data_IF_645446456488
#
_entry.id   IF_645446456488
#
_cell.length_a   1.000
_cell.length_b   1.000
_cell.length_c   1.000
_cell.angle_alpha   90.00
_cell.angle_beta   90.00
_cell.angle_gamma   90.00
#
_symmetry.space_group_name_H-M   'P 1'
#
loop_
_entity.id
_entity.type
_entity.pdbx_description
1 polymer ?
#
# COMPACT_ATOMS: atom_id res chain seq x y z
N UNK A 1 -9.63 4.28 -23.35
CA UNK A 1 -9.86 5.22 -23.00
C UNK A 1 -8.49 6.15 -22.47
N UNK A 2 -8.81 7.55 -22.18
CA UNK A 2 -7.81 8.84 -22.24
C UNK A 2 -8.08 9.39 -20.90
N UNK A 3 -6.83 9.46 -20.48
CA UNK A 3 -6.19 9.91 -19.11
C UNK A 3 -5.34 11.01 -19.30
N UNK A 4 -5.44 12.01 -18.11
CA UNK A 4 -4.32 12.93 -18.04
C UNK A 4 -3.10 11.88 -17.48
N UNK A 5 -2.99 11.71 -16.40
CA UNK A 5 -1.93 10.76 -15.63
C UNK A 5 -2.62 9.21 -15.38
N UNK A 6 -1.62 8.22 -15.75
CA UNK A 6 -1.82 6.85 -16.11
C UNK A 6 -0.89 6.44 -14.11
N UNK A 7 -0.64 5.64 -13.49
CA UNK A 7 -0.06 5.71 -12.41
C UNK A 7 -0.02 3.76 -12.07
N UNK A 8 1.31 3.48 -12.41
CA UNK A 8 1.83 2.29 -11.69
C UNK A 8 1.81 1.91 -10.79
N UNK A 9 1.18 1.36 -9.69
CA UNK A 9 1.68 0.77 -8.13
C UNK A 9 1.02 1.56 -7.47
N UNK A 10 0.16 0.84 -6.45
CA UNK A 10 -0.83 1.65 -5.81
C UNK A 10 -0.46 1.53 -4.43
N UNK A 11 1.11 1.61 -4.77
CA UNK A 11 1.52 1.98 -2.52
C UNK A 11 1.81 3.21 -2.50
N UNK A 12 2.76 3.44 -1.23
CA UNK A 12 2.24 5.14 -1.04
C UNK A 12 2.41 6.18 -2.11
N UNK A 13 3.45 5.85 -2.38
CA UNK A 13 4.05 6.71 -3.65
C UNK A 13 3.17 7.33 -4.62
N UNK A 14 2.20 5.90 -5.04
CA UNK A 14 1.09 6.26 -6.07
C UNK A 14 -0.08 6.16 -5.37
N UNK A 15 -0.91 5.99 -4.61
CA UNK A 15 -2.08 6.32 -4.25
C UNK A 15 -1.79 7.99 -3.80
N UNK A 16 -0.65 7.99 -2.99
CA UNK A 16 -0.76 9.72 -2.92
C UNK A 16 -1.17 10.40 -4.02
N UNK A 17 0.21 10.49 -5.10
CA UNK A 17 0.11 11.26 -6.32
C UNK A 17 -1.04 10.73 -7.29
N UNK A 18 -1.81 9.66 -7.06
CA UNK A 18 -3.48 9.90 -7.72
C UNK A 18 -4.15 10.75 -6.82
N UNK A 19 -4.47 10.56 -5.36
CA UNK A 19 -5.49 11.43 -5.06
C UNK A 19 -4.99 12.93 -5.03
N UNK A 20 -3.63 13.57 -5.24
CA UNK A 20 -3.18 15.05 -5.31
C UNK A 20 -3.56 15.11 -7.18
N UNK A 21 -3.04 14.67 -7.75
CA UNK A 21 -3.85 14.40 -9.18
C UNK A 21 -5.50 14.74 -9.93
N UNK A 22 -5.51 13.81 -9.33
CA UNK A 22 -7.36 13.95 -8.98
C UNK A 22 -8.02 15.20 -8.48
N UNK A 23 -7.38 15.57 -7.09
CA UNK A 23 -7.35 16.48 -6.53
C UNK A 23 -7.34 18.12 -7.47
N UNK A 24 -6.57 18.05 -7.91
CA UNK A 24 -5.88 18.58 -9.14
C UNK A 24 -6.67 19.10 -10.50
N UNK A 25 -7.83 18.47 -10.92
CA UNK A 25 -8.65 17.79 -11.68
C UNK A 25 -8.71 17.02 -13.19
N UNK A 26 -7.22 16.02 -12.56
CA UNK A 26 -7.27 15.71 -13.69
C UNK A 26 -7.71 13.89 -13.77
N UNK A 27 -7.75 13.92 -15.01
CA UNK A 27 -8.37 12.32 -15.05
C UNK A 27 -7.17 11.26 -14.72
N UNK A 28 -7.10 10.37 -13.70
CA UNK A 28 -6.19 9.46 -13.37
C UNK A 28 -6.59 8.20 -13.26
N UNK A 29 -6.30 7.46 -13.61
CA UNK A 29 -5.92 6.06 -13.62
C UNK A 29 -4.75 5.62 -12.64
N UNK A 30 -5.38 4.40 -11.75
CA UNK A 30 -3.94 4.07 -10.97
C UNK A 30 -4.49 1.66 -11.28
N UNK A 31 -2.91 1.38 -11.36
CA UNK A 31 -2.67 0.22 -12.05
C UNK A 31 -2.63 -0.32 -10.64
N UNK A 32 -2.89 -1.57 -9.97
CA UNK A 32 -2.24 -2.24 -8.94
C UNK A 32 -2.91 -3.81 -8.41
N UNK A 33 -1.54 -4.62 -8.80
CA UNK A 33 -1.52 -6.02 -9.46
C UNK A 33 -2.04 -6.67 -8.26
N UNK A 34 -1.64 -6.39 -6.66
CA UNK A 34 -1.76 -6.82 -5.74
C UNK A 34 -2.57 -5.99 -4.48
N UNK A 35 -2.28 -5.43 -4.00
CA UNK A 35 -3.16 -4.45 -2.98
C UNK A 35 -2.82 -2.84 -3.10
N UNK A 36 -3.92 -2.17 -2.95
CA UNK A 36 -3.84 -1.45 -2.67
C UNK A 36 -3.11 -0.83 -0.59
N UNK A 37 -2.12 0.40 -1.03
CA UNK A 37 -1.36 0.10 -0.12
C UNK A 37 -0.02 -0.02 -0.12
N UNK A 38 0.15 -1.04 -0.93
CA UNK A 38 1.73 -1.82 -1.04
C UNK A 38 1.96 -2.15 -0.05
N UNK A 39 3.18 -3.20 -0.18
CA UNK A 39 4.22 -3.45 1.16
C UNK A 39 4.51 -2.39 2.22
N UNK A 40 4.60 -1.04 2.06
CA UNK A 40 4.61 -0.41 3.52
C UNK A 40 2.81 -0.92 4.53
N UNK A 41 2.05 -0.68 3.64
CA UNK A 41 0.26 -1.23 4.57
C UNK A 41 0.02 -2.35 4.92
N UNK A 42 0.43 -3.29 3.72
CA UNK A 42 -0.40 -4.70 3.87
C UNK A 42 1.14 -5.59 4.43
N UNK A 43 2.26 -5.41 4.28
CA UNK A 43 3.31 -6.26 4.59
C UNK A 43 4.78 -5.70 5.70
N UNK A 44 4.33 -4.33 5.71
CA UNK A 44 5.36 -3.76 6.07
C UNK A 44 5.34 -2.89 7.32
N UNK A 45 5.19 -1.00 7.35
CA UNK A 45 5.22 -0.25 7.98
C UNK A 45 4.38 -0.46 9.25
N UNK A 46 3.02 -1.00 8.46
CA UNK A 46 1.68 -0.67 9.49
C UNK A 46 1.83 -1.75 10.43
N UNK A 47 1.80 -3.10 10.07
CA UNK A 47 2.07 -4.69 10.12
C UNK A 47 3.10 -4.29 11.52
N UNK A 48 4.51 -4.35 11.29
CA UNK A 48 5.25 -3.71 12.01
C UNK A 48 5.16 -2.97 13.09
N UNK A 49 4.93 -2.08 12.25
CA UNK A 49 4.19 -1.08 14.04
C UNK A 49 2.92 -1.41 14.94
N UNK A 50 1.88 -1.81 14.12
CA UNK A 50 1.04 -2.77 15.01
C UNK A 50 1.26 -4.24 16.38
N UNK A 51 2.05 -4.78 15.20
CA UNK A 51 3.42 -5.66 16.31
C UNK A 51 4.08 -4.91 17.66
N UNK A 52 4.52 -3.85 16.94
CA UNK A 52 5.80 -3.51 18.10
C UNK A 52 4.76 -2.48 19.08
N UNK A 53 3.77 -2.33 18.82
CA UNK A 53 2.92 -1.37 19.67
C UNK A 53 2.74 -2.49 21.08
N UNK A 54 1.68 -3.56 20.68
CA UNK A 54 1.45 -4.97 21.48
C UNK A 54 2.79 -5.11 22.19
N UNK A 55 3.95 -5.36 21.98
CA UNK A 55 5.10 -5.80 22.71
C UNK A 55 5.21 -4.66 23.52
N UNK A 56 5.10 -3.32 22.87
CA UNK A 56 5.63 -1.81 23.92
C UNK A 56 4.70 -1.81 24.99
N UNK A 57 3.52 -1.90 25.01
CA UNK A 57 2.28 -2.30 26.15
C UNK A 57 2.96 -3.31 27.04
N UNK A 58 3.02 -4.35 26.14
CA UNK A 58 3.10 -5.57 27.18
C UNK A 58 4.26 -5.41 28.16
N UNK A 59 5.86 -4.66 27.38
CA UNK A 59 6.72 -4.22 28.09
C UNK A 59 6.86 -3.39 29.26
N UNK A 60 5.81 -2.28 29.36
CA UNK A 60 5.36 -1.25 29.81
C UNK A 60 4.70 -1.93 30.96
N UNK A 61 3.64 -2.64 30.94
CA UNK A 61 3.36 -3.21 32.48
C UNK A 61 4.23 -4.05 33.00
N UNK A 62 5.10 -5.17 32.29
CA UNK A 62 6.18 -5.61 33.20
C UNK A 62 7.18 -4.96 34.14
N UNK A 63 7.25 -3.03 33.52
CA UNK A 63 8.22 -2.11 34.06
C UNK A 63 7.04 -1.15 35.09
N UNK A 64 5.49 -1.81 35.28
CA UNK A 64 5.05 -0.41 35.71
C UNK A 64 5.35 -0.42 37.41
N UNK A 65 5.80 -1.21 38.24
CA UNK A 65 6.27 -1.26 39.61
C UNK A 65 7.15 -0.32 39.88
N UNK A 66 7.77 0.70 38.68
CA UNK A 66 9.02 1.88 38.98
C UNK A 66 8.08 2.89 39.25
N UNK A 67 7.07 3.07 38.59
CA UNK A 67 6.09 3.93 38.63
C UNK A 67 5.05 3.86 39.43
N UNK A 68 5.28 3.01 40.64
CA UNK A 68 4.17 2.45 41.95
C UNK A 68 2.87 2.21 40.93
N UNK A 69 2.90 1.90 40.08
CA UNK A 69 1.55 0.39 39.72
C UNK A 69 1.88 -0.64 39.49
N UNK A 70 1.09 -1.50 39.62
CA UNK A 70 1.39 -2.52 40.05
C UNK A 70 0.29 -3.32 39.06
N UNK A 71 0.55 -4.55 38.00
CA UNK A 71 -0.56 -5.65 37.70
C UNK A 71 0.31 -6.91 37.51
N UNK A 72 -1.05 -7.81 37.91
CA UNK A 72 -0.86 -9.39 38.69
C UNK A 72 -0.97 -9.87 37.20
N UNK A 73 -0.35 -10.95 37.10
CA UNK A 73 -0.08 -12.11 35.70
C UNK A 73 -0.22 -11.46 34.22
N UNK A 74 0.68 -10.29 33.97
CA UNK A 74 0.61 -9.98 32.62
C UNK A 74 0.93 -10.70 31.62
N UNK A 75 -0.30 -11.25 30.92
CA UNK A 75 -0.38 -12.29 29.64
C UNK A 75 -0.34 -11.68 28.46
N UNK A 76 0.18 -12.15 27.41
CA UNK A 76 -0.77 -11.77 25.88
C UNK A 76 -0.90 -13.11 25.10
N UNK A 77 -1.60 -12.46 24.13
CA UNK A 77 -2.50 -13.78 22.68
C UNK A 77 -2.35 -13.11 21.84
N UNK A 78 -0.97 -14.15 21.10
CA UNK A 78 -0.83 -13.79 19.65
C UNK A 78 -1.27 -14.14 18.29
N UNK A 79 -2.25 -14.75 18.73
CA UNK A 79 -3.53 -14.94 17.79
C UNK A 79 -4.28 -13.83 17.76
N UNK A 80 -4.40 -13.44 18.84
CA UNK A 80 -5.52 -12.04 19.00
C UNK A 80 -4.55 -10.69 18.67
N UNK A 81 -2.95 -10.32 19.12
CA UNK A 81 -1.92 -9.61 18.54
C UNK A 81 -2.24 -9.76 16.69
N UNK A 82 -2.17 -10.84 16.49
CA UNK A 82 -1.59 -10.88 15.02
C UNK A 82 -3.73 -10.26 13.83
N UNK A 83 -4.66 -10.72 14.65
CA UNK A 83 -5.94 -10.47 14.41
C UNK A 83 -6.34 -8.63 14.49
N UNK A 84 -6.05 -8.34 15.39
CA UNK A 84 -5.51 -7.12 15.74
C UNK A 84 -4.95 -6.11 14.61
N UNK A 85 -3.92 -7.04 13.90
CA UNK A 85 -2.80 -6.34 13.03
C UNK A 85 -3.68 -6.48 11.85
N UNK A 86 -3.65 -7.56 11.44
CA UNK A 86 -5.39 -7.47 10.16
C UNK A 86 -6.09 -6.70 10.44
N UNK A 87 -6.86 -6.58 11.65
CA UNK A 87 -7.85 -5.21 11.40
C UNK A 87 -7.35 -3.90 11.07
N UNK A 88 -6.67 -3.13 11.16
CA UNK A 88 -5.91 -2.40 11.51
C UNK A 88 -5.55 -2.05 9.86
N UNK A 89 -4.94 -3.23 9.09
CA UNK A 89 -4.43 -2.89 7.96
C UNK A 89 -6.09 -2.96 6.75
N UNK A 90 -7.11 -4.02 7.46
CA UNK A 90 -8.09 -3.77 6.57
C UNK A 90 -9.04 -2.23 6.58
N UNK A 91 -8.74 -1.55 7.24
CA UNK A 91 -9.35 -0.49 8.32
C UNK A 91 -8.43 0.44 6.91
N UNK A 92 -7.04 1.01 7.51
CA UNK A 92 -6.60 1.73 6.22
C UNK A 92 -6.73 1.21 4.86
N UNK A 93 -6.52 0.23 4.33
CA UNK A 93 -6.52 0.13 3.06
C UNK A 93 -8.09 0.28 2.51
N UNK A 94 -9.25 -0.13 2.99
CA UNK A 94 -9.88 0.69 2.69
C UNK A 94 -10.38 1.93 2.70
N UNK A 95 -9.96 2.88 3.28
CA UNK A 95 -9.56 3.99 3.73
C UNK A 95 -9.25 4.98 2.22
N UNK A 96 -8.43 3.92 1.89
CA UNK A 96 -7.27 4.50 0.64
C UNK A 96 -8.56 4.23 -0.32
N UNK A 97 -8.49 3.30 -0.63
CA UNK A 97 -9.94 2.85 -1.93
C UNK A 97 -11.10 3.86 -1.47
N UNK A 98 -11.41 4.07 -0.36
CA UNK A 98 -12.57 5.12 -0.02
C UNK A 98 -11.83 6.35 -0.94
N UNK A 99 -10.95 6.98 -0.65
CA UNK A 99 -10.24 8.05 -0.72
C UNK A 99 -10.03 8.15 -2.62
N UNK A 100 -9.91 7.23 -2.97
CA UNK A 100 -9.68 7.17 -4.70
C UNK A 100 -11.12 7.36 -5.02
N UNK A 101 -11.80 6.40 -4.48
CA UNK A 101 -13.46 7.00 -5.42
C UNK A 101 -14.26 8.35 -5.09
N UNK A 102 -13.57 8.59 -3.80
CA UNK A 102 -14.22 9.82 -3.71
C UNK A 102 -13.59 10.91 -4.92
N UNK A 103 -12.56 11.19 -5.14
CA UNK A 103 -11.46 11.98 -5.67
C UNK A 103 -11.51 11.18 -7.10
N UNK A 104 -12.67 10.39 -7.41
CA UNK A 104 -12.61 9.74 -9.27
C UNK A 104 -12.02 9.16 -9.63
N UNK A 105 -10.73 8.67 -9.15
CA UNK A 105 -9.65 8.05 -9.53
C UNK A 105 -10.21 6.80 -9.80
N UNK A 106 -9.64 6.36 -11.25
CA UNK A 106 -10.02 4.64 -11.92
C UNK A 106 -9.07 3.90 -11.02
N UNK A 107 -9.06 2.72 -10.45
CA UNK A 107 -8.47 2.53 -10.03
C UNK A 107 -8.65 0.65 -10.62
N UNK A 108 -7.43 0.17 -11.71
CA UNK A 108 -7.84 -1.44 -12.14
C UNK A 108 -6.72 -2.05 -11.47
N UNK A 109 -7.64 -3.53 -11.27
CA UNK A 109 -6.60 -4.16 -10.25
C UNK A 109 -6.22 -4.75 -11.25
N UNK A 110 -4.63 -5.36 -11.24
CA UNK A 110 -3.82 -6.12 -12.33
C UNK A 110 -3.08 -5.35 -12.80
N UNK A 111 -2.27 -6.31 -13.25
CA UNK A 111 -0.66 -6.13 -13.82
C UNK A 111 -1.03 -4.75 -14.66
N UNK A 112 0.04 -3.94 -14.97
CA UNK A 112 -0.16 -2.76 -15.90
C UNK A 112 1.42 -3.24 -17.06
N UNK A 113 1.17 -3.22 -18.52
CA UNK A 113 2.51 -3.31 -19.14
C UNK A 113 2.41 -2.04 -20.14
N UNK A 114 3.25 -1.31 -20.25
CA UNK A 114 3.56 0.07 -21.34
C UNK A 114 4.08 -0.73 -22.70
N UNK A 115 2.98 -0.38 -23.63
CA UNK A 115 3.23 -0.58 -24.81
C UNK A 115 3.89 0.43 -25.41
N UNK A 116 4.28 1.79 -25.35
CA UNK A 116 4.87 1.97 -26.03
C UNK A 116 4.24 3.57 -25.92
N UNK A 117 5.22 4.90 -27.10
CA UNK A 117 4.61 6.63 -26.63
C UNK A 117 4.33 6.41 -28.34
N UNK A 118 3.32 7.14 -28.32
CA UNK A 118 3.19 7.59 -29.96
C UNK A 118 3.81 8.83 -30.09
N UNK A 119 3.80 8.94 -31.06
CA UNK A 119 4.62 10.58 -31.58
C UNK A 119 4.07 11.79 -31.42
N UNK A 120 2.37 12.03 -30.87
CA UNK A 120 2.11 13.28 -30.14
C UNK A 120 2.48 12.74 -28.26
N UNK A 121 2.99 12.00 -28.40
CA UNK A 121 3.75 11.99 -26.82
C UNK A 121 2.63 10.80 -26.28
N UNK A 122 1.66 10.34 -26.31
CA UNK A 122 0.77 9.64 -25.65
C UNK A 122 1.28 8.45 -25.44
N UNK A 123 0.60 8.07 -23.81
CA UNK A 123 1.55 6.96 -23.64
C UNK A 123 0.23 5.44 -23.71
N UNK A 124 0.72 4.33 -24.20
CA UNK A 124 -0.12 3.12 -24.28
C UNK A 124 0.18 2.24 -22.97
N UNK A 125 -0.60 1.79 -22.24
CA UNK A 125 -0.78 0.54 -21.47
C UNK A 125 -1.59 -0.27 -21.32
N UNK A 126 -1.20 -1.41 -21.10
CA UNK A 126 -2.50 -2.50 -21.33
C UNK A 126 -2.44 -3.46 -19.95
N UNK A 127 -4.06 -3.00 -19.33
CA UNK A 127 -3.97 -4.67 -18.38
C UNK A 127 -4.84 -5.14 -18.61
N UNK A 128 -4.57 -6.73 -18.94
CA UNK A 128 -5.42 -7.64 -19.68
C UNK A 128 -5.53 -7.46 -20.32
N UNK A 129 -6.66 -7.37 -21.21
CA UNK A 129 -7.50 -6.98 -22.51
C UNK A 129 -7.96 -5.91 -23.13
N UNK A 130 -7.87 -5.15 -21.34
CA UNK A 130 -8.10 -3.78 -21.81
C UNK A 130 -6.97 -2.35 -22.54
N UNK A 131 -6.75 -1.91 -23.43
CA UNK A 131 -5.53 -0.96 -23.45
C UNK A 131 -6.44 0.55 -22.88
N UNK A 132 -5.45 1.66 -22.32
CA UNK A 132 -5.53 2.83 -21.99
C UNK A 132 -4.59 4.14 -22.41
N UNK A 133 -4.79 5.09 -22.46
CA UNK A 133 -3.97 5.76 -23.09
C UNK A 133 -3.81 7.18 -22.26
N UNK A 134 -2.88 7.48 -21.38
CA UNK A 134 -2.30 8.57 -20.94
C UNK A 134 -1.25 9.58 -21.71
N UNK A 135 -1.61 11.32 -21.34
CA UNK A 135 -0.65 12.22 -21.18
C UNK A 135 0.29 12.07 -20.67
N UNK A 136 0.35 11.62 -19.24
CA UNK A 136 1.79 11.26 -18.53
C UNK A 136 1.20 9.82 -17.67
N UNK A 137 2.67 9.58 -17.48
CA UNK A 137 3.13 8.25 -16.87
C UNK A 137 3.62 8.67 -15.81
N UNK A 138 3.58 7.98 -14.12
CA UNK A 138 3.65 7.75 -13.24
C UNK A 138 5.01 6.17 -12.81
N UNK A 139 5.45 6.11 -12.65
CA UNK A 139 6.17 4.74 -12.79
C UNK A 139 6.75 4.32 -10.68
N UNK A 140 5.28 3.99 -10.08
CA UNK A 140 5.26 3.96 -8.63
C UNK A 140 5.68 2.48 -8.20
N UNK A 141 6.09 1.50 -8.93
CA UNK A 141 6.21 0.24 -8.66
C UNK A 141 6.75 -0.44 -7.41
N UNK A 142 7.44 0.54 -6.80
CA UNK A 142 8.14 0.20 -5.51
C UNK A 142 9.63 -0.95 -5.74
N UNK A 143 9.83 -1.61 -4.44
CA UNK A 143 10.85 -2.62 -4.43
C UNK A 143 10.67 -3.97 -3.92
N UNK A 144 11.18 -5.07 -4.50
CA UNK A 144 10.87 -6.66 -4.24
C UNK A 144 12.61 -6.90 -3.46
N UNK A 145 12.19 -7.94 -2.25
CA UNK A 145 13.13 -8.35 -1.67
C UNK A 145 14.05 -9.24 -2.37
N UNK A 146 15.13 -9.09 -2.90
CA UNK A 146 16.10 -9.95 -3.40
C UNK A 146 16.73 -10.62 -2.55
N UNK A 147 17.10 -12.20 -2.76
CA UNK A 147 17.35 -13.22 -2.00
C UNK A 147 18.65 -13.33 -2.68
N UNK A 148 20.22 -13.33 -3.04
CA UNK A 148 21.09 -13.73 -3.47
C UNK A 148 21.16 -14.95 -3.45
N UNK A 149 21.67 -15.42 -4.52
CA UNK A 149 21.64 -17.30 -4.56
C UNK A 149 23.11 -17.48 -3.84
N UNK A 150 23.51 -17.72 -2.60
CA UNK A 150 24.36 -18.08 -1.58
C UNK A 150 23.46 -19.34 -0.81
N UNK A 151 24.42 -20.20 -1.04
CA UNK A 151 23.84 -21.88 -0.55
C UNK A 151 23.79 -21.58 0.85
N UNK A 152 22.64 -21.96 1.15
CA UNK A 152 21.80 -22.15 2.94
C UNK A 152 21.30 -20.61 3.29
N UNK A 153 21.03 -19.69 2.41
CA UNK A 153 20.01 -18.51 2.78
C UNK A 153 18.82 -18.61 2.11
N UNK A 154 18.35 -19.84 1.28
CA UNK A 154 17.03 -19.95 1.25
C UNK A 154 16.73 -21.09 2.09
#
# INVERSE_FOLDING_TARGET
>A
MKYDVAIIGGGPAGYTAAEKAAAGGLSTVLFEKNALGGVCLNEGCVPTKTLLYSAKVFDTIKHAPKYAVSAENPAFDFPRIIARKNKVVKKLTAGIRMKMKENGVEVVSGEAEIKGRAADGTITIASGEAVYEAANLLICTGSETVIPPIPGLA
#
